data_IF_683577236180
#
_entry.id   IF_683577236180
#
_cell.length_a   1.000
_cell.length_b   1.000
_cell.length_c   1.000
_cell.angle_alpha   90.00
_cell.angle_beta   90.00
_cell.angle_gamma   90.00
#
_symmetry.space_group_name_H-M   'P 1'
#
loop_
_entity.id
_entity.type
_entity.pdbx_description
1 polymer ?
#
# COMPACT_ATOMS: atom_id res chain seq x y z
N UNK A 1 9.95 5.16 -5.36
CA UNK A 1 9.09 5.22 -6.46
C UNK A 1 8.09 3.77 -5.75
N UNK A 2 7.02 4.00 -6.34
CA UNK A 2 6.00 2.81 -5.50
C UNK A 2 5.70 1.94 -7.14
N UNK A 3 5.82 0.52 -6.53
CA UNK A 3 5.40 -0.70 -7.44
C UNK A 3 3.85 -1.15 -6.72
N UNK A 4 3.80 -1.28 -8.09
CA UNK A 4 2.06 -2.34 -8.00
C UNK A 4 1.54 -3.48 -8.57
N UNK A 5 2.69 -5.31 -7.94
CA UNK A 5 2.80 -5.99 -8.83
C UNK A 5 1.47 -7.09 -7.48
N UNK A 6 0.61 -7.24 -8.55
CA UNK A 6 -0.76 -7.90 -7.80
C UNK A 6 -0.26 -9.63 -7.83
N UNK A 7 -0.26 -10.11 -6.84
CA UNK A 7 -0.01 -11.27 -6.38
C UNK A 7 -0.97 -12.41 -5.63
N UNK A 8 -1.32 -13.39 -6.00
CA UNK A 8 -2.15 -14.47 -4.66
C UNK A 8 -1.79 -13.98 -3.75
N UNK A 9 -3.02 -13.75 -2.78
CA UNK A 9 -2.39 -13.67 -1.18
C UNK A 9 -1.67 -15.11 -0.31
N UNK A 10 -0.74 -15.20 -0.40
CA UNK A 10 -0.36 -16.03 0.36
C UNK A 10 1.45 -15.87 1.30
N UNK A 11 1.09 -16.55 2.23
CA UNK A 11 1.98 -16.19 3.39
C UNK A 11 3.29 -16.11 3.19
N UNK A 12 3.46 -17.07 2.40
CA UNK A 12 4.91 -17.86 1.66
C UNK A 12 5.62 -16.20 0.82
N UNK A 13 4.28 -16.17 -0.11
CA UNK A 13 4.77 -14.60 -1.02
C UNK A 13 5.43 -13.23 -0.01
N UNK A 14 4.37 -13.13 1.15
CA UNK A 14 4.36 -11.75 1.28
C UNK A 14 5.90 -12.03 2.54
N UNK A 15 6.53 -13.30 2.79
CA UNK A 15 7.91 -13.79 3.79
C UNK A 15 9.05 -13.26 2.35
N UNK A 16 8.83 -13.96 1.05
CA UNK A 16 9.91 -13.89 0.08
C UNK A 16 9.58 -12.09 -0.55
N UNK A 17 8.65 -11.61 0.05
CA UNK A 17 8.83 -10.14 -0.57
C UNK A 17 9.71 -9.28 0.69
N UNK A 18 9.52 -9.74 2.13
CA UNK A 18 10.08 -9.03 3.33
C UNK A 18 11.56 -9.52 3.06
N UNK A 19 11.90 -10.37 2.52
CA UNK A 19 13.48 -11.01 2.57
C UNK A 19 14.12 -10.51 1.75
N UNK A 20 13.15 -10.40 0.18
CA UNK A 20 13.69 -9.22 -0.96
C UNK A 20 14.41 -7.94 -0.53
N UNK A 21 13.33 -7.19 0.76
CA UNK A 21 13.81 -5.78 0.95
C UNK A 21 14.46 -5.79 1.88
N UNK A 22 14.84 -7.09 2.68
CA UNK A 22 16.39 -7.07 3.53
C UNK A 22 15.91 -6.58 4.75
N UNK A 23 14.07 -6.60 4.75
CA UNK A 23 14.11 -6.52 5.87
C UNK A 23 14.49 -7.48 7.52
N UNK A 24 15.22 -7.12 8.23
CA UNK A 24 15.67 -7.25 9.72
C UNK A 24 14.97 -7.75 10.89
N UNK A 25 14.00 -6.73 11.18
CA UNK A 25 13.05 -7.32 12.05
C UNK A 25 11.38 -6.52 11.33
N UNK A 26 11.25 -7.70 11.34
CA UNK A 26 9.64 -8.07 10.72
C UNK A 26 8.57 -7.30 11.58
N UNK A 27 8.78 -7.66 13.37
CA UNK A 27 7.88 -7.80 14.27
C UNK A 27 7.98 -6.05 14.40
N UNK A 28 8.58 -4.93 14.11
CA UNK A 28 8.62 -3.71 13.42
C UNK A 28 7.25 -3.34 12.26
N UNK A 29 7.01 -4.17 12.24
CA UNK A 29 6.08 -4.08 10.57
C UNK A 29 4.85 -3.73 10.88
N UNK A 30 4.03 -3.24 10.73
CA UNK A 30 2.40 -3.39 10.32
C UNK A 30 2.38 -3.56 9.38
N UNK A 31 1.12 -4.48 9.56
CA UNK A 31 0.17 -4.88 8.24
C UNK A 31 -1.12 -3.58 8.19
N UNK A 32 -0.90 -3.19 7.07
CA UNK A 32 -2.45 -2.27 6.48
C UNK A 32 -2.99 -3.22 5.39
N UNK A 33 -4.08 -3.54 5.80
CA UNK A 33 -5.38 -3.92 4.92
C UNK A 33 -6.43 -2.83 4.26
N UNK A 34 -6.05 -2.83 3.15
CA UNK A 34 -7.13 -1.68 2.17
C UNK A 34 -7.56 -2.40 1.66
N UNK A 35 -8.91 -1.61 1.41
CA UNK A 35 -9.96 -1.62 0.23
C UNK A 35 -9.80 -1.00 -0.56
N UNK A 36 -10.27 -1.33 -1.97
CA UNK A 36 -9.80 -0.53 -3.37
C UNK A 36 -11.22 -0.82 -3.82
N UNK A 37 -11.89 0.22 -3.48
CA UNK A 37 -13.51 0.31 -4.21
C UNK A 37 -13.25 1.51 -5.56
N UNK A 38 -14.51 1.75 -5.94
CA UNK A 38 -14.43 2.44 -7.19
C UNK A 38 -14.04 3.84 -6.79
N UNK A 39 -13.98 4.25 -5.70
CA UNK A 39 -13.54 6.11 -4.93
C UNK A 39 -11.99 5.91 -4.93
N UNK A 40 -11.34 4.66 -4.23
CA UNK A 40 -10.25 4.60 -4.32
C UNK A 40 -9.49 4.20 -5.47
N UNK A 41 -9.91 3.45 -6.41
CA UNK A 41 -9.62 3.22 -7.93
C UNK A 41 -9.83 4.44 -8.81
N UNK A 42 -10.31 5.79 -8.50
CA UNK A 42 -10.47 6.97 -9.34
C UNK A 42 -9.46 8.05 -8.84
N UNK A 43 -8.86 7.96 -7.01
CA UNK A 43 -8.03 8.44 -6.41
C UNK A 43 -6.55 7.77 -6.81
N UNK A 44 -6.31 6.82 -6.90
CA UNK A 44 -5.41 5.73 -7.35
C UNK A 44 -4.95 6.57 -8.86
N UNK A 45 -6.19 6.51 -9.87
CA UNK A 45 -5.74 6.35 -10.99
C UNK A 45 -5.59 8.23 -11.03
N UNK A 46 -6.11 9.29 -10.46
CA UNK A 46 -5.53 10.54 -10.56
C UNK A 46 -4.29 10.57 -10.52
N UNK A 47 -3.72 10.61 -9.10
CA UNK A 47 -2.44 10.02 -8.25
C UNK A 47 -1.46 9.37 -9.38
N UNK A 48 -2.17 8.55 -10.06
CA UNK A 48 -0.76 8.21 -11.10
C UNK A 48 -0.13 9.07 -12.48
N UNK A 49 -1.35 9.82 -13.02
CA UNK A 49 -1.28 10.81 -13.60
C UNK A 49 -0.35 12.32 -13.33
N UNK A 50 -0.37 12.35 -11.83
CA UNK A 50 0.29 13.17 -10.95
C UNK A 50 1.74 12.94 -10.43
N UNK A 51 1.57 12.05 -10.20
CA UNK A 51 2.53 11.44 -9.39
C UNK A 51 3.37 10.10 -9.46
N UNK A 52 4.60 9.88 -8.74
CA UNK A 52 5.63 8.57 -9.29
C UNK A 52 5.55 7.49 -7.73
N UNK A 53 4.75 8.53 -6.66
CA UNK A 53 4.49 7.85 -5.46
C UNK A 53 2.88 7.80 -5.32
N UNK A 54 1.77 6.57 -5.74
CA UNK A 54 0.80 6.80 -6.06
C UNK A 54 0.13 6.25 -4.77
N UNK A 55 0.51 4.81 -4.17
CA UNK A 55 0.11 4.30 -3.02
C UNK A 55 0.38 4.98 -2.33
N UNK A 56 1.68 5.58 -2.23
CA UNK A 56 2.09 6.13 -0.78
C UNK A 56 0.86 7.91 -0.91
N UNK A 57 0.67 8.03 -1.96
CA UNK A 57 -0.13 9.32 -1.46
C UNK A 57 -1.62 9.21 -1.62
N UNK A 58 -1.86 8.07 -1.98
CA UNK A 58 -3.54 7.96 -1.27
C UNK A 58 -3.57 7.08 -0.47
N UNK A 59 -3.06 6.53 0.06
CA UNK A 59 -3.24 5.14 1.41
C UNK A 59 -2.08 5.53 2.68
N UNK A 60 -1.03 6.67 2.35
CA UNK A 60 -0.05 6.58 3.56
C UNK A 60 0.25 8.00 4.38
N UNK A 61 -0.33 9.00 2.89
CA UNK A 61 0.02 10.30 3.13
C UNK A 61 -1.03 11.12 3.81
N UNK A 62 -2.04 10.57 4.03
CA UNK A 62 -3.91 11.18 4.44
C UNK A 62 -3.09 10.95 6.06
N UNK A 63 -2.58 12.09 6.32
CA UNK A 63 -2.78 12.34 8.58
C UNK A 63 -4.11 12.85 8.90
N UNK A 64 -5.13 12.16 8.26
CA UNK A 64 -6.61 12.39 8.73
C UNK A 64 -7.34 11.14 8.24
N UNK A 65 -7.11 10.36 8.02
CA UNK A 65 -8.35 9.58 7.79
C UNK A 65 -9.66 9.19 9.12
N UNK A 66 -10.89 10.15 8.50
CA UNK A 66 -11.93 10.21 9.82
C UNK A 66 -11.92 9.36 11.19
N UNK A 67 -11.69 10.61 12.19
CA UNK A 67 -12.46 10.24 13.16
C UNK A 67 -14.00 10.42 12.75
N UNK A 68 -14.92 9.33 12.86
CA UNK A 68 -16.26 9.65 12.94
C UNK A 68 -17.26 10.46 12.56
N UNK A 69 -18.32 9.95 11.57
CA UNK A 69 -19.49 9.82 11.60
C UNK A 69 -20.16 8.12 11.35
#
# INVERSE_FOLDING_TARGET
MDDLTVTAMSTISSITMLNKFNVQQVDALEEKVVDVGINEGVEILKASLQSKTVLTSVFLTQKAWKTGS
#
